data_IF_581227904509
#
_entry.id   IF_581227904509
#
_cell.length_a   1.000
_cell.length_b   1.000
_cell.length_c   1.000
_cell.angle_alpha   90.00
_cell.angle_beta   90.00
_cell.angle_gamma   90.00
#
_symmetry.space_group_name_H-M   'P 1'
#
loop_
_entity.id
_entity.type
_entity.pdbx_description
1 polymer ?
#
# COMPACT_ATOMS: atom_id res chain seq x y z
N UNK A 1 -45.45 -156.94 20.43
CA UNK A 1 -45.95 -157.93 21.07
C UNK A 1 -45.16 -158.65 21.99
N UNK A 2 -46.18 -159.19 22.81
CA UNK A 2 -46.93 -160.98 22.95
C UNK A 2 -47.83 -160.89 23.61
N UNK A 3 -48.45 -161.51 23.18
CA UNK A 3 -49.35 -162.51 23.93
C UNK A 3 -49.93 -162.49 25.73
N UNK A 4 -51.40 -162.48 25.69
CA UNK A 4 -51.56 -163.01 27.02
C UNK A 4 -51.22 -164.22 27.12
N UNK A 5 -50.32 -165.22 28.46
CA UNK A 5 -49.81 -166.15 28.38
C UNK A 5 -50.95 -166.65 29.64
N UNK A 6 -50.66 -168.11 30.06
CA UNK A 6 -50.89 -168.33 31.43
C UNK A 6 -52.29 -169.05 31.59
N UNK A 7 -52.88 -170.02 31.07
CA UNK A 7 -53.47 -170.85 31.57
C UNK A 7 -52.63 -172.45 31.18
N UNK A 8 -51.79 -172.35 32.24
CA UNK A 8 -51.18 -173.24 31.86
C UNK A 8 -50.81 -173.90 33.59
N UNK A 9 -51.37 -175.30 34.23
CA UNK A 9 -51.24 -175.72 34.74
C UNK A 9 -52.20 -177.51 35.72
N UNK A 10 -52.58 -177.88 34.75
CA UNK A 10 -53.22 -179.34 35.30
C UNK A 10 -52.00 -180.46 35.25
N UNK A 11 -51.11 -180.52 36.64
CA UNK A 11 -50.84 -181.51 37.11
C UNK A 11 -51.42 -183.01 37.53
N UNK A 12 -51.44 -183.71 36.66
CA UNK A 12 -51.98 -185.48 36.68
C UNK A 12 -50.87 -186.22 37.58
N UNK A 13 -50.60 -187.02 38.87
CA UNK A 13 -49.74 -187.34 39.11
C UNK A 13 -50.45 -188.86 39.47
N UNK A 14 -50.01 -190.17 39.03
CA UNK A 14 -50.62 -191.54 39.01
C UNK A 14 -51.53 -192.13 40.66
N UNK A 15 -52.58 -192.76 40.18
CA UNK A 15 -53.24 -194.18 41.36
C UNK A 15 -54.91 -193.24 41.06
N UNK A 16 -55.67 -192.77 40.84
CA UNK A 16 -56.99 -192.62 41.01
C UNK A 16 -57.38 -191.53 39.75
N UNK A 17 -58.13 -192.06 38.91
CA UNK A 17 -58.97 -191.25 37.74
C UNK A 17 -60.19 -190.24 38.81
N UNK A 18 -59.49 -189.34 39.15
CA UNK A 18 -60.77 -188.23 39.82
C UNK A 18 -59.99 -186.88 39.40
N UNK A 19 -60.67 -186.12 38.96
CA UNK A 19 -60.71 -184.31 38.57
C UNK A 19 -60.63 -183.93 39.79
N UNK A 20 -59.88 -183.15 40.48
CA UNK A 20 -60.53 -182.17 41.37
C UNK A 20 -60.27 -180.69 40.93
N UNK A 21 -61.25 -179.85 40.94
CA UNK A 21 -60.95 -179.00 40.11
C UNK A 21 -59.74 -177.59 41.30
N UNK A 22 -59.35 -176.74 40.71
CA UNK A 22 -58.75 -176.01 41.80
C UNK A 22 -59.85 -174.58 42.39
N UNK A 23 -59.40 -173.89 43.31
CA UNK A 23 -59.97 -173.44 44.01
C UNK A 23 -60.16 -171.70 43.02
N UNK A 24 -61.54 -171.75 43.34
CA UNK A 24 -61.93 -169.98 42.68
C UNK A 24 -61.12 -168.67 43.58
N UNK A 25 -59.80 -168.16 42.35
CA UNK A 25 -59.47 -166.99 42.57
C UNK A 25 -60.04 -165.31 42.45
N UNK A 26 -60.09 -164.95 43.37
CA UNK A 26 -60.89 -163.39 42.53
C UNK A 26 -62.20 -162.93 43.54
N UNK A 27 -63.00 -162.16 43.14
CA UNK A 27 -63.82 -161.40 43.62
C UNK A 27 -65.39 -162.53 43.98
N UNK A 28 -65.44 -163.79 43.58
CA UNK A 28 -66.05 -164.71 44.19
C UNK A 28 -65.80 -165.35 45.72
N UNK A 29 -64.13 -165.34 45.63
CA UNK A 29 -64.14 -165.60 46.84
C UNK A 29 -64.00 -164.75 48.47
N UNK A 30 -63.85 -163.59 47.76
CA UNK A 30 -64.27 -162.72 48.76
C UNK A 30 -66.30 -162.21 49.03
N UNK A 31 -66.54 -162.49 47.89
CA UNK A 31 -68.29 -162.31 48.33
C UNK A 31 -68.87 -163.83 49.07
N UNK A 32 -67.82 -164.73 49.13
CA UNK A 32 -68.28 -165.90 50.21
C UNK A 32 -67.50 -165.94 51.49
N UNK A 33 -66.56 -164.29 51.83
CA UNK A 33 -66.54 -164.48 53.06
C UNK A 33 -67.49 -163.27 53.50
N UNK A 34 -68.26 -163.14 52.96
CA UNK A 34 -69.40 -161.64 53.59
C UNK A 34 -70.32 -162.56 54.10
N UNK A 35 -70.72 -163.92 53.56
CA UNK A 35 -71.71 -164.61 53.76
C UNK A 35 -72.05 -165.04 55.39
N UNK A 36 -70.86 -165.24 56.23
CA UNK A 36 -70.29 -165.83 57.20
C UNK A 36 -71.07 -165.06 58.74
N UNK A 37 -71.87 -165.70 59.34
CA UNK A 37 -72.31 -165.33 60.84
C UNK A 37 -72.01 -165.52 61.71
N UNK A 38 -71.20 -164.14 62.45
CA UNK A 38 -70.18 -164.31 63.74
C UNK A 38 -69.40 -165.64 64.39
N UNK A 39 -68.34 -165.64 64.03
CA UNK A 39 -67.31 -165.68 65.15
C UNK A 39 -66.92 -165.06 66.04
N UNK A 40 -66.92 -164.99 67.33
CA UNK A 40 -66.17 -164.04 68.17
C UNK A 40 -64.72 -163.89 67.90
N UNK A 41 -64.04 -162.90 67.51
CA UNK A 41 -62.87 -162.92 67.50
C UNK A 41 -61.95 -162.05 68.83
N UNK A 42 -61.31 -163.11 69.46
CA UNK A 42 -60.56 -162.40 70.66
C UNK A 42 -59.29 -161.89 70.21
N UNK A 43 -59.68 -160.93 70.25
CA UNK A 43 -58.12 -159.52 70.66
C UNK A 43 -56.92 -160.03 71.10
N UNK A 44 -56.17 -160.08 70.42
CA UNK A 44 -54.57 -160.81 70.64
C UNK A 44 -53.98 -159.14 71.53
N UNK A 45 -53.19 -159.85 72.41
CA UNK A 45 -52.16 -158.35 72.56
C UNK A 45 -51.55 -158.20 71.92
N UNK A 46 -51.11 -158.58 71.13
CA UNK A 46 -50.52 -157.97 69.81
C UNK A 46 -51.26 -156.85 68.81
N UNK A 47 -52.39 -157.02 68.73
CA UNK A 47 -53.54 -156.37 67.99
C UNK A 47 -53.23 -154.88 68.52
N UNK A 48 -53.71 -154.92 70.12
CA UNK A 48 -53.83 -154.10 70.65
C UNK A 48 -52.58 -153.20 71.07
N UNK A 49 -51.33 -153.50 70.81
CA UNK A 49 -49.75 -152.70 70.66
C UNK A 49 -50.33 -152.35 69.21
N UNK A 50 -50.15 -152.93 68.25
CA UNK A 50 -50.17 -152.91 67.29
C UNK A 50 -50.98 -151.14 67.19
N UNK A 51 -52.38 -151.57 67.61
CA UNK A 51 -52.70 -149.96 67.87
C UNK A 51 -52.46 -148.92 68.46
N UNK A 52 -52.09 -149.17 69.58
CA UNK A 52 -51.09 -148.33 70.20
C UNK A 52 -49.90 -147.72 70.09
N UNK A 53 -49.14 -148.05 68.88
CA UNK A 53 -48.28 -147.59 67.95
C UNK A 53 -48.50 -146.84 67.14
N UNK A 54 -49.80 -147.30 66.59
CA UNK A 54 -50.15 -146.69 65.25
C UNK A 54 -50.99 -145.15 65.84
N UNK A 55 -51.78 -145.21 66.94
CA UNK A 55 -52.00 -143.89 68.05
C UNK A 55 -50.71 -143.10 68.26
N UNK A 56 -49.70 -143.43 68.63
CA UNK A 56 -48.36 -142.60 69.24
C UNK A 56 -47.85 -142.06 67.70
N UNK A 57 -47.76 -142.84 66.79
CA UNK A 57 -46.91 -142.55 65.80
C UNK A 57 -48.05 -141.18 65.26
N UNK A 58 -49.62 -141.25 65.30
CA UNK A 58 -50.42 -139.96 65.19
C UNK A 58 -50.27 -139.07 65.77
N UNK A 59 -49.99 -139.33 66.96
CA UNK A 59 -49.89 -138.28 68.47
C UNK A 59 -48.86 -137.55 68.13
N UNK A 60 -47.12 -138.09 67.60
CA UNK A 60 -46.36 -138.08 67.27
C UNK A 60 -46.39 -136.83 66.24
N UNK A 61 -46.92 -137.51 64.82
CA UNK A 61 -47.00 -136.37 63.62
C UNK A 61 -47.94 -135.47 63.86
N UNK A 62 -48.82 -135.42 64.78
CA UNK A 62 -49.63 -133.98 65.79
C UNK A 62 -49.04 -133.15 66.49
N UNK A 63 -48.07 -133.66 67.11
CA UNK A 63 -46.97 -132.64 67.60
C UNK A 63 -46.30 -132.18 66.58
N UNK A 64 -45.63 -133.11 65.83
CA UNK A 64 -44.33 -132.33 64.74
C UNK A 64 -45.06 -131.30 64.06
N UNK A 65 -46.39 -131.19 63.59
CA UNK A 65 -47.24 -130.55 63.20
C UNK A 65 -47.08 -129.21 63.67
N UNK A 66 -47.67 -129.46 64.65
CA UNK A 66 -47.77 -127.98 65.97
C UNK A 66 -46.56 -127.38 66.09
N UNK A 67 -45.36 -128.27 66.23
CA UNK A 67 -44.26 -127.75 66.07
C UNK A 67 -43.49 -126.87 64.89
N UNK A 68 -43.79 -127.51 64.09
CA UNK A 68 -43.50 -126.78 62.74
C UNK A 68 -44.72 -125.77 62.78
N UNK A 69 -45.43 -125.29 62.81
CA UNK A 69 -47.00 -124.36 62.59
C UNK A 69 -45.95 -122.96 63.87
N UNK A 70 -45.85 -123.36 64.56
CA UNK A 70 -45.30 -123.01 65.97
C UNK A 70 -43.97 -122.24 65.21
N UNK A 71 -42.91 -122.53 64.86
CA UNK A 71 -42.14 -122.44 63.93
C UNK A 71 -42.40 -121.58 62.88
N UNK A 72 -43.07 -121.98 62.02
CA UNK A 72 -43.73 -120.93 60.82
C UNK A 72 -44.00 -119.64 61.29
N UNK A 73 -45.02 -120.03 62.47
CA UNK A 73 -45.35 -118.58 63.62
C UNK A 73 -44.00 -117.70 64.18
N UNK A 74 -42.90 -117.92 64.20
CA UNK A 74 -41.76 -117.70 64.84
C UNK A 74 -40.86 -117.41 63.80
N UNK A 75 -40.91 -118.06 62.58
CA UNK A 75 -40.35 -117.53 61.53
C UNK A 75 -40.63 -116.29 60.93
N UNK A 76 -41.64 -116.29 60.69
CA UNK A 76 -42.63 -115.49 60.01
C UNK A 76 -42.90 -113.98 61.11
N UNK A 77 -42.89 -114.12 62.59
CA UNK A 77 -42.96 -112.35 63.20
C UNK A 77 -41.22 -112.43 62.95
N UNK A 78 -39.94 -113.17 63.40
CA UNK A 78 -38.76 -112.97 63.24
C UNK A 78 -38.51 -112.02 61.91
N UNK A 79 -39.23 -112.56 60.35
CA UNK A 79 -39.32 -111.92 59.21
C UNK A 79 -39.68 -110.68 59.30
N UNK A 80 -40.77 -110.45 59.79
CA UNK A 80 -41.50 -109.15 60.08
C UNK A 80 -40.78 -108.12 61.08
N UNK A 81 -40.23 -108.52 62.05
CA UNK A 81 -39.45 -107.78 62.56
C UNK A 81 -37.90 -107.19 62.21
N UNK A 82 -37.65 -107.96 61.63
CA UNK A 82 -36.32 -107.35 60.34
C UNK A 82 -36.75 -106.69 59.35
N UNK A 83 -37.65 -107.14 58.71
CA UNK A 83 -38.46 -106.06 57.48
C UNK A 83 -38.31 -104.76 58.44
N UNK A 84 -39.09 -104.50 59.53
CA UNK A 84 -38.99 -103.32 60.00
C UNK A 84 -38.51 -102.68 60.51
N UNK A 85 -37.11 -103.68 60.95
CA UNK A 85 -36.31 -102.58 61.16
C UNK A 85 -35.15 -102.30 59.93
N UNK A 86 -35.14 -103.36 59.04
CA UNK A 86 -34.98 -102.38 57.75
C UNK A 86 -35.15 -101.43 56.95
N UNK A 87 -36.68 -101.62 56.81
CA UNK A 87 -37.75 -100.24 56.66
C UNK A 87 -37.25 -99.18 57.34
N UNK A 88 -37.17 -99.47 58.79
CA UNK A 88 -37.10 -98.44 59.55
C UNK A 88 -35.24 -97.88 59.25
N UNK A 89 -34.51 -98.81 59.00
CA UNK A 89 -33.01 -98.28 58.73
C UNK A 89 -32.91 -97.62 57.29
N UNK A 90 -33.58 -97.61 56.36
CA UNK A 90 -33.88 -97.63 55.27
C UNK A 90 -34.54 -95.96 55.02
N UNK A 91 -35.36 -95.76 56.02
CA UNK A 91 -36.57 -94.84 56.46
C UNK A 91 -35.01 -94.06 56.97
N UNK A 92 -34.11 -93.48 58.13
CA UNK A 92 -33.35 -93.22 58.73
C UNK A 92 -32.07 -92.73 57.31
N UNK A 93 -31.81 -93.86 56.69
CA UNK A 93 -30.84 -93.65 55.53
C UNK A 93 -31.05 -92.51 54.59
N UNK A 94 -32.74 -92.44 54.28
CA UNK A 94 -33.01 -91.83 53.04
C UNK A 94 -33.23 -89.97 53.74
N UNK A 95 -33.81 -90.08 54.98
CA UNK A 95 -33.71 -88.92 55.70
C UNK A 95 -32.07 -88.43 55.83
N UNK A 96 -31.13 -89.23 56.32
CA UNK A 96 -30.02 -88.21 56.21
C UNK A 96 -29.14 -88.11 54.42
N UNK A 97 -29.47 -88.92 53.91
CA UNK A 97 -29.11 -88.47 52.56
C UNK A 97 -29.71 -87.36 51.58
N UNK A 98 -30.95 -86.80 52.48
CA UNK A 98 -31.89 -85.85 51.61
C UNK A 98 -31.70 -84.78 52.54
N UNK A 99 -30.93 -84.76 53.92
CA UNK A 99 -30.56 -83.60 54.98
C UNK A 99 -29.24 -83.02 53.53
N UNK A 100 -28.08 -84.00 54.13
CA UNK A 100 -27.32 -83.90 53.04
C UNK A 100 -27.16 -83.33 52.14
N UNK A 101 -27.81 -83.66 50.87
CA UNK A 101 -28.01 -83.20 49.25
C UNK A 101 -29.16 -81.69 49.68
N UNK A 102 -29.79 -81.66 50.61
CA UNK A 102 -30.40 -79.97 51.15
C UNK A 102 -28.91 -78.97 51.51
N UNK A 103 -28.30 -79.53 52.46
CA UNK A 103 -27.00 -78.47 53.02
C UNK A 103 -25.96 -78.51 51.74
N UNK A 104 -26.13 -79.78 50.93
CA UNK A 104 -25.13 -78.99 49.67
C UNK A 104 -25.88 -78.52 48.53
N UNK A 105 -27.10 -78.46 48.23
CA UNK A 105 -27.76 -77.43 47.44
C UNK A 105 -27.78 -76.10 48.20
N UNK A 106 -27.99 -75.86 49.18
CA UNK A 106 -27.82 -74.55 49.81
C UNK A 106 -26.20 -73.83 49.76
N UNK A 107 -25.46 -74.73 50.35
CA UNK A 107 -23.76 -74.69 49.76
C UNK A 107 -23.61 -74.04 48.48
N UNK A 108 -24.25 -74.91 47.64
CA UNK A 108 -23.65 -74.37 46.03
C UNK A 108 -24.95 -73.18 45.50
N UNK A 109 -25.59 -73.18 46.16
CA UNK A 109 -26.44 -71.47 46.30
C UNK A 109 -25.73 -70.38 46.39
N UNK A 110 -25.81 -70.37 47.35
CA UNK A 110 -24.85 -69.27 48.25
C UNK A 110 -23.01 -69.28 47.14
N UNK A 111 -22.69 -70.17 47.07
CA UNK A 111 -21.61 -70.45 46.13
C UNK A 111 -21.86 -69.46 44.92
N UNK A 112 -22.80 -70.30 43.99
CA UNK A 112 -23.42 -69.31 42.76
C UNK A 112 -23.70 -68.30 42.56
N UNK A 113 -24.31 -67.56 43.74
CA UNK A 113 -24.52 -66.53 44.25
C UNK A 113 -23.49 -65.36 44.37
N UNK A 114 -21.94 -66.24 44.99
CA UNK A 114 -21.36 -65.35 44.97
C UNK A 114 -20.57 -64.65 44.12
N UNK A 115 -20.52 -65.71 42.80
CA UNK A 115 -20.09 -65.96 41.82
C UNK A 115 -20.85 -64.79 40.45
N UNK A 116 -22.14 -64.74 40.72
CA UNK A 116 -22.50 -63.91 39.94
C UNK A 116 -22.73 -62.58 40.84
N UNK A 117 -22.39 -62.61 41.90
CA UNK A 117 -22.12 -61.33 42.35
C UNK A 117 -21.11 -60.32 42.10
N UNK A 118 -20.07 -61.60 41.74
CA UNK A 118 -18.52 -61.37 41.44
C UNK A 118 -18.73 -60.67 39.79
N UNK A 119 -18.98 -62.16 38.91
CA UNK A 119 -19.50 -61.45 37.44
C UNK A 119 -20.23 -59.85 37.41
N UNK A 120 -21.11 -59.73 37.81
CA UNK A 120 -21.95 -58.94 37.89
C UNK A 120 -21.03 -56.96 37.82
N UNK A 121 -19.86 -57.70 38.74
CA UNK A 121 -19.09 -56.48 39.50
C UNK A 121 -18.27 -56.34 38.76
N UNK A 122 -17.18 -57.21 37.77
CA UNK A 122 -16.45 -57.26 37.21
C UNK A 122 -16.97 -57.00 35.35
N UNK A 123 -18.13 -57.40 35.09
CA UNK A 123 -18.60 -56.56 34.25
C UNK A 123 -18.72 -55.40 33.94
N UNK A 124 -19.63 -54.61 35.24
CA UNK A 124 -19.96 -53.75 35.32
C UNK A 124 -18.49 -52.51 35.41
N UNK A 125 -17.61 -53.13 35.80
CA UNK A 125 -16.11 -52.15 35.83
C UNK A 125 -15.60 -51.94 34.08
N UNK A 126 -15.67 -53.29 33.43
CA UNK A 126 -15.66 -53.11 32.21
C UNK A 126 -16.78 -52.51 30.97
N UNK A 127 -17.73 -52.22 31.10
CA UNK A 127 -19.13 -51.80 30.97
C UNK A 127 -18.52 -50.06 31.10
N UNK A 128 -18.30 -49.76 32.33
CA UNK A 128 -17.52 -48.35 32.85
C UNK A 128 -16.31 -47.75 31.77
N UNK A 129 -15.91 -49.14 31.79
CA UNK A 129 -14.13 -48.32 31.12
C UNK A 129 -14.28 -48.40 29.85
N UNK A 130 -14.80 -48.91 29.25
CA UNK A 130 -15.16 -49.29 27.64
C UNK A 130 -15.78 -47.83 27.69
N UNK A 131 -16.92 -47.73 28.29
CA UNK A 131 -18.03 -45.80 27.97
C UNK A 131 -17.02 -44.66 28.32
N UNK A 132 -15.92 -44.69 29.27
CA UNK A 132 -15.57 -43.90 29.45
C UNK A 132 -14.30 -43.67 28.62
N UNK A 133 -13.72 -44.37 28.01
CA UNK A 133 -12.63 -44.27 26.90
C UNK A 133 -13.60 -44.31 25.42
N UNK A 134 -14.94 -44.34 25.34
CA UNK A 134 -15.69 -43.97 24.19
C UNK A 134 -16.14 -42.08 24.48
N UNK A 135 -16.12 -42.05 25.33
CA UNK A 135 -16.64 -40.99 25.91
C UNK A 135 -15.39 -39.98 25.65
N UNK A 136 -14.24 -40.42 26.36
CA UNK A 136 -13.01 -39.93 25.75
C UNK A 136 -12.68 -39.65 24.45
N UNK A 137 -13.19 -40.42 23.45
CA UNK A 137 -12.95 -40.60 22.23
C UNK A 137 -13.43 -39.25 21.30
N UNK A 138 -14.61 -39.08 22.14
CA UNK A 138 -15.87 -38.32 21.29
C UNK A 138 -15.51 -37.06 21.53
N UNK A 139 -14.91 -36.63 22.96
CA UNK A 139 -14.68 -35.32 23.92
C UNK A 139 -13.06 -34.96 22.95
N UNK A 140 -12.49 -35.89 22.57
CA UNK A 140 -11.01 -35.72 22.03
C UNK A 140 -11.38 -35.20 20.34
N UNK A 141 -11.99 -35.98 19.62
CA UNK A 141 -12.62 -35.78 18.13
C UNK A 141 -13.35 -34.62 18.20
N UNK A 142 -14.32 -33.94 19.36
CA UNK A 142 -15.28 -32.62 19.39
C UNK A 142 -14.44 -31.72 19.93
N UNK A 143 -13.17 -32.14 20.64
CA UNK A 143 -12.26 -30.85 20.59
C UNK A 143 -11.79 -29.85 20.04
N UNK A 144 -11.02 -30.99 18.93
CA UNK A 144 -10.05 -31.28 17.78
C UNK A 144 -11.11 -30.39 16.51
N UNK A 145 -12.43 -30.79 16.40
CA UNK A 145 -13.52 -30.22 15.65
C UNK A 145 -13.56 -28.78 15.74
N UNK A 146 -13.39 -28.16 16.81
CA UNK A 146 -13.70 -26.70 17.53
C UNK A 146 -12.13 -26.02 17.75
N UNK A 147 -11.06 -27.24 17.48
CA UNK A 147 -10.32 -25.98 17.36
C UNK A 147 -9.76 -25.89 15.88
N UNK A 148 -9.99 -27.20 15.22
CA UNK A 148 -10.06 -26.36 13.80
C UNK A 148 -11.30 -25.29 13.46
N UNK A 149 -12.10 -25.36 14.11
CA UNK A 149 -13.24 -24.07 13.23
C UNK A 149 -12.54 -22.55 14.09
N UNK A 150 -11.79 -22.71 15.31
CA UNK A 150 -10.97 -21.54 16.29
C UNK A 150 -9.86 -21.43 14.56
N UNK A 151 -9.07 -22.21 14.44
CA UNK A 151 -8.20 -21.39 13.64
C UNK A 151 -8.89 -21.36 12.19
N UNK A 152 -10.15 -21.74 11.65
CA UNK A 152 -10.37 -21.06 10.50
C UNK A 152 -10.77 -19.36 10.53
N UNK A 153 -11.61 -19.55 11.58
CA UNK A 153 -11.97 -18.13 12.13
C UNK A 153 -10.73 -16.93 12.47
N UNK A 154 -9.92 -17.65 13.09
CA UNK A 154 -8.91 -16.69 13.37
C UNK A 154 -8.08 -16.35 12.11
N UNK A 155 -8.08 -17.48 11.01
CA UNK A 155 -7.43 -17.08 10.06
C UNK A 155 -8.03 -15.87 9.20
N UNK A 156 -9.55 -15.92 8.53
CA UNK A 156 -10.81 -15.39 8.46
C UNK A 156 -10.55 -14.01 9.03
N UNK A 157 -10.74 -13.51 10.06
CA UNK A 157 -10.39 -12.81 10.85
C UNK A 157 -8.74 -12.07 10.61
N UNK A 158 -7.82 -12.93 10.72
CA UNK A 158 -6.73 -12.16 10.22
C UNK A 158 -6.71 -11.28 8.26
N UNK A 159 -7.50 -12.22 7.56
CA UNK A 159 -7.68 -11.64 5.87
C UNK A 159 -8.21 -10.55 6.13
N UNK A 160 -9.66 -10.46 7.37
CA UNK A 160 -10.24 -9.44 7.18
C UNK A 160 -9.43 -8.03 7.21
N UNK A 161 -8.35 -8.31 8.79
CA UNK A 161 -8.09 -7.19 9.32
C UNK A 161 -6.95 -6.83 8.59
N UNK A 162 -6.18 -7.55 7.93
CA UNK A 162 -5.38 -6.94 6.31
C UNK A 162 -6.15 -6.20 5.41
N UNK A 163 -7.33 -6.75 4.45
CA UNK A 163 -7.89 -5.85 3.97
C UNK A 163 -8.59 -4.66 4.34
N UNK A 164 -8.74 -4.50 5.81
CA UNK A 164 -9.33 -3.47 5.93
C UNK A 164 -8.60 -2.36 6.58
N UNK A 165 -6.75 -2.89 6.64
CA UNK A 165 -5.53 -2.26 7.08
C UNK A 165 -5.46 -1.78 5.29
N UNK A 166 -5.26 -2.39 4.45
CA UNK A 166 -4.86 -2.44 2.75
C UNK A 166 -5.79 -1.06 2.64
N UNK A 167 -7.17 -1.20 2.65
CA UNK A 167 -8.09 0.08 1.66
C UNK A 167 -8.27 1.35 2.47
N UNK A 168 -8.03 1.28 4.38
CA UNK A 168 -7.41 2.37 5.20
C UNK A 168 -6.03 2.76 4.70
N UNK A 169 -5.03 2.25 4.28
CA UNK A 169 -4.06 2.99 3.48
C UNK A 169 -4.09 3.00 2.40
N UNK A 170 -4.56 2.98 1.61
CA UNK A 170 -5.09 3.03 0.00
C UNK A 170 -5.74 4.61 -0.07
N UNK A 171 -6.89 4.82 0.76
CA UNK A 171 -7.48 6.20 1.41
C UNK A 171 -6.53 6.85 1.86
N UNK A 172 -5.51 6.64 2.65
CA UNK A 172 -4.51 7.85 3.56
C UNK A 172 -3.74 7.59 2.29
N UNK A 173 -3.30 7.27 1.48
CA UNK A 173 -2.45 7.36 0.33
C UNK A 173 -3.32 8.18 -0.90
N UNK A 174 -4.64 7.95 -1.08
CA UNK A 174 -5.07 9.85 -1.81
C UNK A 174 -5.54 10.08 -0.99
N UNK A 175 -5.80 10.70 0.03
CA UNK A 175 -5.83 11.62 0.84
C UNK A 175 -4.36 12.81 0.82
N UNK A 176 -3.26 11.91 0.88
CA UNK A 176 -2.15 12.46 0.95
C UNK A 176 -1.49 13.11 -0.77
N UNK A 177 -1.60 12.27 -1.88
CA UNK A 177 -1.79 12.51 -2.77
C UNK A 177 -2.58 13.98 -3.13
N UNK A 178 -3.37 13.83 -2.54
CA UNK A 178 -4.67 14.99 -2.84
C UNK A 178 -3.83 16.03 -2.26
N UNK A 179 -3.57 16.59 -0.58
CA UNK A 179 -3.30 17.08 -0.25
C UNK A 179 -1.97 17.69 -0.83
N UNK A 180 -1.24 16.99 -1.54
CA UNK A 180 0.09 17.11 -2.29
C UNK A 180 -0.17 17.55 -3.56
N UNK A 181 -1.28 17.64 -4.41
CA UNK A 181 -1.47 18.30 -5.24
C UNK A 181 -2.01 19.63 -5.40
N UNK A 182 -2.65 19.61 -3.99
CA UNK A 182 -3.27 21.16 -3.66
C UNK A 182 -2.51 22.23 -3.17
N UNK A 183 -1.25 21.33 -2.28
CA UNK A 183 -0.01 22.35 -2.30
C UNK A 183 1.07 22.70 -3.35
N UNK A 184 0.86 21.50 -4.12
CA UNK A 184 1.73 21.65 -5.39
C UNK A 184 1.03 22.77 -6.44
N UNK A 185 -0.50 22.86 -6.22
CA UNK A 185 -1.01 23.88 -7.10
C UNK A 185 -1.10 25.73 -6.30
N UNK A 186 -0.66 25.34 -4.76
CA UNK A 186 -0.74 26.69 -4.29
C UNK A 186 0.52 27.34 -4.35
N UNK A 187 1.40 26.48 -4.52
CA UNK A 187 2.87 27.15 -4.87
C UNK A 187 3.02 27.62 -5.84
N UNK A 188 2.66 26.23 -7.01
CA UNK A 188 2.50 27.37 -8.23
C UNK A 188 1.69 28.74 -8.67
N UNK A 189 0.51 28.91 -7.99
CA UNK A 189 0.03 29.98 -7.89
C UNK A 189 0.48 31.08 -6.94
N UNK A 190 1.16 30.84 -5.97
CA UNK A 190 2.77 32.13 -5.17
C UNK A 190 3.80 32.23 -6.16
N UNK A 191 3.97 31.46 -6.41
CA UNK A 191 5.36 31.76 -7.86
C UNK A 191 4.82 32.58 -8.97
N UNK A 192 3.73 32.23 -8.91
CA UNK A 192 3.07 33.26 -10.66
C UNK A 192 2.86 34.83 -10.19
N UNK A 193 2.08 34.77 -8.84
CA UNK A 193 1.82 35.83 -8.10
C UNK A 193 3.14 36.78 -7.93
N UNK A 194 4.17 36.11 -7.36
CA UNK A 194 5.67 36.71 -6.75
C UNK A 194 6.38 37.24 -8.07
N UNK A 195 6.41 36.19 -9.32
CA UNK A 195 6.64 36.72 -10.35
C UNK A 195 5.84 37.73 -11.27
N UNK A 196 4.30 37.94 -11.22
CA UNK A 196 3.85 38.86 -11.70
C UNK A 196 4.12 40.41 -10.73
N UNK A 197 4.33 40.41 -9.15
CA UNK A 197 4.96 41.07 -8.74
C UNK A 197 6.03 41.65 -8.74
N UNK A 198 7.13 40.85 -8.63
CA UNK A 198 8.44 41.14 -9.56
C UNK A 198 8.68 41.77 -10.65
N UNK A 199 7.86 41.35 -11.85
CA UNK A 199 8.21 42.17 -13.16
C UNK A 199 7.56 43.13 -13.15
N UNK A 200 6.19 43.57 -11.91
CA UNK A 200 5.65 45.47 -11.90
C UNK A 200 6.79 45.34 -11.15
N UNK A 201 7.03 45.16 -10.09
CA UNK A 201 8.88 46.17 -9.69
C UNK A 201 9.55 46.42 -10.36
N UNK A 202 10.50 45.67 -11.63
CA UNK A 202 11.03 45.67 -12.39
C UNK A 202 11.16 46.65 -13.57
N UNK A 203 9.55 46.44 -14.12
CA UNK A 203 9.07 48.07 -14.54
C UNK A 203 8.69 49.04 -14.52
N UNK A 204 8.67 48.92 -13.13
CA UNK A 204 8.70 50.35 -12.35
C UNK A 204 10.40 51.03 -12.44
N UNK A 205 11.17 50.04 -11.80
CA UNK A 205 12.54 50.49 -11.61
C UNK A 205 13.20 50.59 -13.24
N UNK A 206 12.70 50.30 -14.05
CA UNK A 206 13.23 50.58 -15.61
C UNK A 206 12.40 51.67 -15.87
N UNK A 207 11.67 51.94 -15.82
CA UNK A 207 10.49 53.77 -15.96
C UNK A 207 11.11 54.83 -15.27
N UNK A 208 11.82 54.00 -14.04
CA UNK A 208 12.18 55.27 -13.29
C UNK A 208 13.97 55.76 -13.37
N UNK A 209 14.37 54.34 -13.62
CA UNK A 209 15.86 54.74 -14.42
C UNK A 209 16.14 55.42 -15.83
N UNK A 210 15.01 55.22 -16.55
CA UNK A 210 14.49 55.61 -17.87
C UNK A 210 14.53 57.09 -17.79
N UNK A 211 13.62 57.85 -17.08
CA UNK A 211 13.38 58.85 -16.56
C UNK A 211 14.31 59.80 -15.65
N UNK A 212 15.39 59.04 -15.14
CA UNK A 212 16.34 59.44 -14.25
C UNK A 212 17.69 59.75 -15.71
N UNK A 213 17.88 58.80 -16.71
CA UNK A 213 18.87 58.88 -18.04
C UNK A 213 18.17 60.18 -18.78
N UNK A 214 16.97 60.52 -19.22
CA UNK A 214 16.22 61.27 -19.91
C UNK A 214 16.67 62.39 -19.47
N UNK A 215 16.43 62.83 -18.01
CA UNK A 215 16.77 64.42 -17.37
C UNK A 215 18.59 64.06 -17.31
N UNK A 216 18.79 63.50 -17.23
CA UNK A 216 20.80 63.09 -17.06
C UNK A 216 21.06 63.67 -18.53
N UNK A 217 20.11 63.17 -19.34
CA UNK A 217 20.76 63.46 -21.19
C UNK A 217 19.90 65.12 -20.94
N UNK A 218 19.27 65.44 -21.01
CA UNK A 218 18.76 66.69 -21.37
C UNK A 218 19.68 68.13 -20.36
N UNK A 219 20.21 67.66 -19.03
CA UNK A 219 21.06 68.52 -18.42
C UNK A 219 22.32 68.40 -19.09
N UNK A 220 22.96 66.78 -19.38
CA UNK A 220 24.22 67.32 -20.38
C UNK A 220 23.61 67.88 -21.68
N UNK A 221 23.17 67.86 -22.73
CA UNK A 221 22.49 68.39 -23.60
C UNK A 221 22.39 69.80 -23.61
N UNK A 222 21.59 70.47 -22.47
CA UNK A 222 21.76 71.75 -22.20
C UNK A 222 23.21 72.29 -21.65
N UNK A 223 24.14 71.90 -20.97
CA UNK A 223 25.37 72.31 -20.85
C UNK A 223 26.26 71.94 -22.18
N UNK A 224 25.86 71.16 -22.79
CA UNK A 224 27.03 71.15 -24.32
C UNK A 224 25.94 72.05 -24.96
N UNK A 225 25.36 72.75 -25.00
CA UNK A 225 24.46 74.03 -25.87
C UNK A 225 25.11 75.45 -25.20
N UNK A 226 25.18 74.97 -24.17
CA UNK A 226 25.49 76.54 -23.58
C UNK A 226 27.18 76.98 -23.52
N UNK A 227 27.84 75.90 -23.27
CA UNK A 227 29.32 75.73 -23.69
C UNK A 227 29.88 76.22 -25.12
N UNK A 228 28.70 75.68 -26.48
CA UNK A 228 28.88 76.14 -27.39
C UNK A 228 28.46 77.30 -27.61
N UNK A 229 27.10 78.13 -27.18
CA UNK A 229 26.87 79.20 -27.10
C UNK A 229 28.22 80.32 -26.76
N UNK A 230 29.08 79.76 -25.71
CA UNK A 230 29.95 80.18 -24.65
C UNK A 230 31.40 80.69 -25.76
N UNK A 231 31.57 79.55 -26.06
CA UNK A 231 32.83 79.22 -26.94
C UNK A 231 32.40 80.22 -28.80
N UNK A 232 31.24 80.14 -29.26
CA UNK A 232 31.08 81.60 -30.08
C UNK A 232 30.77 82.72 -29.33
N UNK A 233 30.64 83.06 -28.06
CA UNK A 233 30.54 84.22 -28.32
C UNK A 233 31.99 84.56 -27.46
N UNK A 234 32.98 83.82 -27.13
CA UNK A 234 34.22 83.96 -27.02
C UNK A 234 34.87 84.29 -27.90
N UNK A 235 34.80 83.72 -29.12
CA UNK A 235 35.34 83.68 -30.54
C UNK A 235 34.92 85.33 -31.12
N UNK A 236 33.85 85.62 -30.72
CA UNK A 236 33.16 86.87 -31.10
C UNK A 236 33.42 88.30 -30.93
N UNK A 237 33.83 87.61 -29.26
CA UNK A 237 34.44 88.78 -28.43
C UNK A 237 35.81 89.19 -28.83
N UNK A 238 36.54 88.02 -29.20
CA UNK A 238 38.06 88.18 -29.84
C UNK A 238 37.92 88.88 -31.17
N UNK A 239 37.23 88.54 -32.41
CA UNK A 239 36.97 88.88 -33.21
C UNK A 239 36.68 90.51 -32.99
N UNK A 240 35.62 90.91 -32.09
CA UNK A 240 35.69 92.29 -32.36
C UNK A 240 36.31 93.30 -31.31
N UNK A 241 37.42 92.53 -30.37
CA UNK A 241 38.66 93.25 -30.02
C UNK A 241 39.21 93.52 -31.19
N UNK A 242 39.87 92.37 -32.01
CA UNK A 242 40.64 92.89 -33.35
C UNK A 242 40.25 93.56 -34.28
N UNK A 243 39.01 93.79 -35.01
CA UNK A 243 38.27 94.86 -35.25
C UNK A 243 38.21 96.15 -34.69
N UNK A 244 38.37 96.08 -33.32
CA UNK A 244 38.13 97.79 -32.66
C UNK A 244 39.45 97.85 -32.29
N UNK A 245 40.56 97.53 -32.92
CA UNK A 245 41.76 97.62 -32.66
C UNK A 245 42.64 98.09 -33.93
N UNK A 246 41.67 97.42 -35.02
CA UNK A 246 42.31 97.96 -36.47
C UNK A 246 41.41 99.18 -37.00
N UNK A 247 39.95 99.32 -36.25
CA UNK A 247 39.19 100.55 -36.37
C UNK A 247 40.32 101.54 -35.48
N UNK A 248 40.67 101.79 -34.92
CA UNK A 248 41.63 102.07 -33.79
C UNK A 248 43.17 102.99 -34.60
N UNK A 249 43.80 101.77 -35.31
CA UNK A 249 44.95 102.05 -36.41
C UNK A 249 44.18 102.66 -37.45
N UNK A 250 42.89 102.57 -38.07
CA UNK A 250 42.36 102.95 -39.28
C UNK A 250 42.60 104.46 -38.53
N UNK A 251 41.68 105.36 -37.99
CA UNK A 251 41.29 105.88 -37.10
C UNK A 251 42.74 106.76 -37.08
N UNK A 252 43.74 106.34 -36.41
CA UNK A 252 45.33 106.99 -36.03
C UNK A 252 46.09 107.30 -37.65
N UNK A 253 45.65 106.70 -38.84
CA UNK A 253 45.71 107.04 -39.85
C UNK A 253 45.34 108.26 -40.64
N UNK A 254 43.93 108.32 -40.23
CA UNK A 254 43.15 109.11 -40.82
C UNK A 254 43.39 110.51 -39.92
N UNK A 255 43.70 111.06 -38.57
CA UNK A 255 44.43 111.91 -37.87
C UNK A 255 45.06 112.25 -38.21
N UNK A 256 46.48 111.77 -38.51
CA UNK A 256 47.51 111.95 -39.39
C UNK A 256 47.32 112.65 -40.45
N UNK A 257 46.85 112.29 -41.89
CA UNK A 257 46.28 112.87 -42.54
C UNK A 257 45.93 113.62 -42.98
N UNK A 258 45.00 114.24 -42.30
CA UNK A 258 43.99 115.37 -41.73
C UNK A 258 45.15 116.23 -40.94
N UNK A 259 46.10 115.86 -40.61
CA UNK A 259 46.75 117.01 -39.70
C UNK A 259 47.83 117.49 -41.27
N UNK A 260 48.27 116.61 -41.95
CA UNK A 260 49.20 116.99 -43.02
C UNK A 260 47.93 117.38 -44.33
N UNK A 261 47.69 117.33 -44.16
CA UNK A 261 46.07 118.29 -44.78
C UNK A 261 45.90 119.50 -44.26
N UNK A 262 45.55 119.29 -43.29
CA UNK A 262 45.51 121.01 -42.72
C UNK A 262 47.09 121.94 -42.62
N UNK A 263 47.80 121.18 -42.65
CA UNK A 263 49.53 121.88 -43.00
C UNK A 263 49.35 122.55 -44.25
N UNK A 264 49.01 121.78 -45.66
CA UNK A 264 49.04 122.32 -46.67
C UNK A 264 48.10 123.22 -46.67
N UNK A 265 46.54 122.97 -46.70
CA UNK A 265 46.20 124.13 -46.36
C UNK A 265 46.28 125.37 -45.99
N UNK A 266 46.96 125.05 -44.43
CA UNK A 266 47.47 126.40 -44.19
C UNK A 266 48.84 127.43 -44.69
N UNK A 267 49.37 126.29 -45.39
CA UNK A 267 50.97 126.63 -46.44
C UNK A 267 50.08 127.02 -47.56
N UNK A 268 49.00 126.52 -48.11
CA UNK A 268 47.91 127.44 -49.31
C UNK A 268 47.18 128.64 -49.18
N UNK A 269 47.02 129.21 -48.00
CA UNK A 269 46.18 130.38 -47.55
C UNK A 269 47.62 131.39 -47.49
N UNK A 270 48.32 130.77 -46.58
CA UNK A 270 49.90 132.02 -46.30
C UNK A 270 50.29 131.91 -48.16
N UNK A 271 50.78 131.33 -49.10
CA UNK A 271 50.76 131.46 -50.46
C UNK A 271 49.87 132.44 -51.15
N UNK A 272 48.88 132.56 -50.67
CA UNK A 272 47.80 133.10 -51.01
C UNK A 272 47.75 134.52 -50.74
N UNK A 273 47.90 134.65 -49.06
CA UNK A 273 48.41 135.86 -48.74
C UNK A 273 49.36 136.64 -49.22
N UNK A 274 50.90 135.66 -49.37
CA UNK A 274 51.70 136.44 -50.05
C UNK A 274 51.38 137.14 -51.60
N UNK A 275 50.87 135.65 -52.36
CA UNK A 275 50.30 136.27 -53.70
C UNK A 275 49.51 137.59 -53.69
N UNK A 276 48.32 137.67 -53.03
CA UNK A 276 47.78 139.13 -52.99
C UNK A 276 48.54 140.62 -52.00
N UNK A 277 48.93 140.31 -51.43
CA UNK A 277 49.78 141.65 -51.03
C UNK A 277 50.76 141.84 -52.05
N UNK A 278 51.69 140.61 -52.87
CA UNK A 278 52.18 141.55 -53.78
C UNK A 278 51.62 141.50 -55.24
N UNK A 279 50.64 141.48 -55.26
CA UNK A 279 49.47 141.49 -56.67
C UNK A 279 49.08 143.40 -55.80
N UNK A 280 49.04 143.66 -54.73
CA UNK A 280 48.47 144.67 -54.11
C UNK A 280 49.69 146.07 -54.24
N UNK A 281 51.26 145.39 -53.43
CA UNK A 281 52.62 146.14 -54.12
C UNK A 281 52.35 146.40 -55.23
N UNK A 282 51.94 145.72 -56.46
CA UNK A 282 52.24 146.38 -57.81
C UNK A 282 50.54 147.02 -58.10
N UNK A 283 50.07 146.81 -57.79
CA UNK A 283 48.90 147.84 -57.85
C UNK A 283 49.62 149.46 -57.51
N UNK A 284 49.98 149.27 -55.78
CA UNK A 284 50.53 151.04 -55.84
C UNK A 284 51.65 151.35 -56.21
N UNK A 285 52.59 150.36 -56.38
CA UNK A 285 54.29 150.92 -57.50
C UNK A 285 53.57 151.57 -59.24
N UNK A 286 52.10 150.58 -59.66
CA UNK A 286 51.82 150.97 -60.63
C UNK A 286 50.95 152.48 -61.08
N UNK A 287 50.38 152.40 -59.89
CA UNK A 287 49.59 153.57 -59.56
C UNK A 287 51.02 155.12 -59.35
N UNK A 288 51.52 154.60 -58.56
CA UNK A 288 53.23 155.69 -58.22
C UNK A 288 53.46 156.07 -59.30
N UNK A 289 53.82 154.90 -60.56
CA UNK A 289 53.97 155.45 -61.35
C UNK A 289 53.37 156.23 -62.67
N UNK A 290 51.97 155.54 -62.71
CA UNK A 290 51.27 156.60 -63.24
C UNK A 290 50.89 157.76 -62.84
N UNK A 291 50.73 158.05 -61.42
CA UNK A 291 51.01 159.75 -60.98
C UNK A 291 52.31 159.80 -61.25
N UNK A 292 53.61 159.78 -61.73
CA UNK A 292 54.48 160.17 -61.70
C UNK A 292 54.40 160.68 -63.42
N UNK A 293 53.77 159.66 -64.27
CA UNK A 293 53.22 159.76 -65.55
C UNK A 293 52.43 161.31 -66.00
N UNK A 294 51.46 161.14 -64.95
CA UNK A 294 50.79 161.95 -65.29
C UNK A 294 51.30 163.81 -64.71
N UNK A 295 51.81 163.84 -63.48
CA UNK A 295 53.05 164.60 -63.23
C UNK A 295 54.08 165.27 -64.39
N UNK A 296 54.39 164.87 -64.32
CA UNK A 296 55.92 165.10 -65.77
C UNK A 296 55.53 165.42 -66.94
N UNK A 297 53.90 164.83 -67.98
CA UNK A 297 53.58 165.19 -68.56
C UNK A 297 52.21 165.60 -69.01
N UNK A 298 51.95 166.69 -67.93
CA UNK A 298 50.31 167.14 -67.81
C UNK A 298 49.81 167.58 -69.19
N UNK A 299 50.16 167.61 -70.41
CA UNK A 299 49.41 168.24 -71.49
C UNK A 299 49.08 166.84 -72.29
N UNK A 300 49.19 165.33 -71.45
CA UNK A 300 48.44 164.31 -72.01
C UNK A 300 47.43 163.91 -71.03
N UNK A 301 46.44 163.52 -72.20
CA UNK A 301 44.77 162.88 -71.57
C UNK A 301 45.29 161.79 -70.83
N UNK A 302 44.67 161.63 -70.08
CA UNK A 302 44.20 160.41 -69.40
C UNK A 302 44.37 158.97 -70.16
N UNK A 303 45.23 157.86 -70.21
CA UNK A 303 45.20 156.56 -71.03
C UNK A 303 46.62 157.33 -71.99
N UNK A 304 46.74 158.35 -72.51
CA UNK A 304 47.46 157.84 -73.59
C UNK A 304 49.17 157.56 -73.36
N UNK A 305 49.52 157.36 -72.22
CA UNK A 305 50.99 156.94 -71.73
C UNK A 305 50.82 155.64 -70.91
N UNK A 306 49.97 154.68 -71.39
CA UNK A 306 49.66 153.74 -70.77
C UNK A 306 51.05 152.85 -71.34
N UNK A 307 51.32 152.62 -72.59
CA UNK A 307 51.94 151.63 -73.15
C UNK A 307 53.24 151.81 -72.58
N UNK A 308 53.45 152.88 -71.52
CA UNK A 308 54.87 152.55 -70.75
C UNK A 308 54.92 151.65 -69.43
N UNK A 309 53.60 151.62 -69.14
CA UNK A 309 53.52 150.64 -68.26
C UNK A 309 53.42 149.20 -68.84
N UNK A 310 53.91 148.12 -68.15
CA UNK A 310 53.71 146.55 -68.79
C UNK A 310 51.85 146.08 -68.70
N UNK A 311 51.87 145.73 -69.89
CA UNK A 311 50.28 144.71 -70.43
C UNK A 311 50.00 144.16 -68.73
N UNK A 312 48.85 144.15 -67.98
CA UNK A 312 48.53 143.03 -67.38
C UNK A 312 48.16 141.57 -68.14
N UNK A 313 49.31 140.04 -67.91
CA UNK A 313 48.53 139.08 -68.24
C UNK A 313 47.22 138.82 -67.18
N UNK A 314 45.92 138.97 -68.27
CA UNK A 314 44.85 138.34 -67.14
C UNK A 314 45.09 137.05 -66.15
N UNK A 315 44.72 136.79 -65.18
CA UNK A 315 44.84 135.20 -64.66
C UNK A 315 44.11 134.22 -65.83
N UNK A 316 44.70 132.86 -66.09
CA UNK A 316 44.13 131.95 -66.87
C UNK A 316 42.74 131.77 -66.21
N UNK A 317 41.54 131.83 -67.25
CA UNK A 317 39.86 131.34 -66.87
C UNK A 317 39.67 129.86 -66.54
N UNK A 318 40.79 128.97 -66.56
CA UNK A 318 40.55 128.03 -67.03
C UNK A 318 40.86 126.80 -65.34
N UNK A 319 40.26 127.71 -64.15
CA UNK A 319 40.20 126.99 -63.03
C UNK A 319 38.94 126.60 -62.44
N UNK A 320 37.63 126.67 -62.74
CA UNK A 320 35.94 126.74 -62.20
C UNK A 320 35.51 125.24 -62.86
N UNK A 321 35.98 124.02 -63.44
CA UNK A 321 35.72 123.23 -63.98
C UNK A 321 36.39 121.72 -63.31
N UNK A 322 37.18 121.58 -62.25
CA UNK A 322 37.48 120.37 -61.60
C UNK A 322 36.86 120.33 -60.37
N UNK A 323 35.91 121.08 -59.82
CA UNK A 323 35.48 120.97 -58.65
C UNK A 323 34.23 120.77 -58.20
N UNK A 324 33.51 119.90 -59.02
CA UNK A 324 32.29 119.52 -59.36
C UNK A 324 32.37 117.74 -59.33
N UNK A 325 31.69 117.25 -57.66
CA UNK A 325 31.46 115.92 -57.22
C UNK A 325 31.99 114.91 -58.58
N UNK A 326 33.37 114.19 -57.78
CA UNK A 326 33.15 112.57 -57.19
C UNK A 326 32.82 112.54 -56.10
N UNK A 327 31.42 111.72 -56.59
CA UNK A 327 31.04 110.74 -55.53
C UNK A 327 30.27 109.68 -56.20
N UNK A 328 30.52 108.31 -55.52
CA UNK A 328 29.72 107.16 -55.53
C UNK A 328 30.25 106.69 -57.42
N UNK A 329 31.67 105.47 -57.03
CA UNK A 329 31.88 104.63 -57.73
C UNK A 329 31.39 103.33 -57.21
N UNK A 330 30.37 102.47 -57.65
CA UNK A 330 30.35 100.93 -57.17
C UNK A 330 31.23 100.24 -57.68
N UNK A 331 31.57 99.09 -56.97
CA UNK A 331 32.72 98.04 -56.95
C UNK A 331 31.44 96.76 -57.75
N UNK A 332 31.78 96.23 -58.57
CA UNK A 332 30.85 95.43 -59.03
C UNK A 332 31.52 93.88 -58.66
N UNK A 333 30.51 92.71 -58.84
CA UNK A 333 30.84 91.10 -58.84
C UNK A 333 31.24 90.71 -59.92
N UNK A 334 31.94 89.51 -59.87
CA UNK A 334 32.69 88.75 -60.71
C UNK A 334 34.44 88.54 -61.46
N UNK A 335 35.14 88.00 -60.94
CA UNK A 335 35.13 86.64 -61.34
C UNK A 335 36.12 85.78 -61.13
N UNK A 336 36.56 84.35 -61.14
CA UNK A 336 36.41 83.48 -61.67
C UNK A 336 36.69 82.19 -61.31
N UNK A 337 36.31 81.01 -61.46
CA UNK A 337 37.49 79.36 -61.25
C UNK A 337 38.73 79.31 -61.18
N UNK A 338 38.60 78.26 -59.92
CA UNK A 338 39.72 77.71 -60.43
C UNK A 338 39.25 76.05 -60.00
N UNK A 339 38.68 74.99 -61.01
CA UNK A 339 38.66 73.57 -60.90
C UNK A 339 40.24 73.21 -60.53
N UNK A 340 40.01 71.61 -59.44
CA UNK A 340 40.52 70.83 -59.79
C UNK A 340 40.21 69.13 -58.86
N UNK A 341 39.38 68.02 -59.39
CA UNK A 341 39.13 67.33 -59.39
C UNK A 341 40.29 66.32 -58.58
N UNK A 342 39.93 65.47 -57.82
CA UNK A 342 40.28 63.95 -57.86
C UNK A 342 39.56 62.86 -56.97
N UNK A 343 38.87 61.92 -57.47
CA UNK A 343 37.84 60.58 -57.13
C UNK A 343 39.14 59.95 -56.60
N UNK A 344 38.38 59.08 -55.97
CA UNK A 344 39.11 57.63 -55.32
C UNK A 344 38.02 56.79 -54.98
N UNK A 345 38.07 56.05 -55.91
CA UNK A 345 37.06 54.65 -55.65
C UNK A 345 37.56 53.88 -54.48
N UNK A 346 36.66 53.01 -53.84
CA UNK A 346 37.19 51.22 -53.08
C UNK A 346 37.73 51.16 -51.83
N UNK A 347 37.09 50.25 -51.38
CA UNK A 347 37.69 49.03 -50.26
C UNK A 347 38.84 49.37 -49.49
N UNK A 348 38.26 48.76 -48.13
CA UNK A 348 38.45 47.43 -47.92
C UNK A 348 38.02 46.98 -46.85
N UNK A 349 37.71 45.73 -46.13
CA UNK A 349 37.25 45.23 -45.17
C UNK A 349 38.14 45.37 -44.14
N UNK A 350 38.48 45.56 -42.90
CA UNK A 350 38.80 44.61 -41.50
C UNK A 350 37.74 45.22 -40.37
N UNK A 351 37.45 44.52 -39.57
CA UNK A 351 37.87 43.41 -38.65
C UNK A 351 38.78 43.66 -37.28
N UNK A 352 38.04 43.73 -36.65
CA UNK A 352 38.70 42.69 -35.76
C UNK A 352 38.05 42.80 -34.16
N UNK A 353 37.93 41.94 -33.16
CA UNK A 353 37.89 41.70 -31.61
C UNK A 353 36.11 41.95 -31.52
N UNK A 354 35.32 40.78 -30.81
CA UNK A 354 35.29 40.72 -29.54
C UNK A 354 36.47 40.40 -28.51
N UNK A 355 35.38 40.54 -26.86
CA UNK A 355 34.32 40.04 -26.31
C UNK A 355 33.46 41.24 -25.84
N UNK A 356 33.00 40.27 -25.08
CA UNK A 356 32.27 39.43 -24.29
C UNK A 356 30.73 39.12 -23.74
N UNK A 357 30.40 38.12 -23.94
CA UNK A 357 29.30 37.69 -23.08
C UNK A 357 29.23 36.12 -23.71
#
# INVERSE_FOLDING_TARGET
MIRNPDLQSFVCCAVCNKIIPPPPSGEAFHRIQEYKPFKTRFLTHKDILDFGIKIHQQEEKRQLIKVEELLKIAQDEVWAKAEAMTDEAVKKAIKKVKAKHLEEIEVLKEEHEQILKQAVKEARKEVKEFMEAEMRRENLAAEQRMVHRIQKILKECHTEKIQAIETVRAEEQEMAMEALKEQKRKNEEKIIEAGILSHKNLEKSIKEVAKATEHQMNINFSLSQKKKEEEVNEVLNEAEKVHRASIKKVAKKLTVIEGELQEKTEQLENMTHWKDFLEEELLETREAFQKYINFTYPTLSPGQADFILPLRKKPPSDLEESIAVTEEVPIGEDSEKSETSKTFEKSDKSSFLSPTQ
#
